data_IF_686679725314
#
_entry.id   IF_686679725314
#
_cell.length_a   1.000
_cell.length_b   1.000
_cell.length_c   1.000
_cell.angle_alpha   90.00
_cell.angle_beta   90.00
_cell.angle_gamma   90.00
#
_symmetry.space_group_name_H-M   'P 1'
#
loop_
_entity.id
_entity.type
_entity.pdbx_description
1 polymer ?
#
# COMPACT_ATOMS: atom_id res chain seq x y z
N UNK A 1 3.38 8.72 -7.80
CA UNK A 1 2.39 10.19 -8.19
C UNK A 1 3.43 10.94 -8.88
N UNK A 2 4.77 11.84 -8.91
CA UNK A 2 5.67 12.02 -9.41
C UNK A 2 5.81 11.95 -11.05
N UNK A 3 6.20 10.79 -11.21
CA UNK A 3 6.87 9.87 -12.92
C UNK A 3 5.42 9.13 -13.08
N UNK A 4 3.96 9.11 -12.65
CA UNK A 4 3.12 8.77 -13.32
C UNK A 4 2.10 9.63 -12.69
N UNK A 5 1.81 10.29 -13.19
CA UNK A 5 0.76 11.14 -13.73
C UNK A 5 -0.91 10.98 -14.25
N UNK A 6 -1.10 9.76 -14.86
CA UNK A 6 -1.86 9.22 -14.78
C UNK A 6 -2.59 7.72 -14.36
N UNK A 7 -3.77 8.34 -14.12
CA UNK A 7 -4.36 7.17 -13.08
C UNK A 7 -5.04 6.06 -14.20
N UNK A 8 -5.02 6.04 -15.24
CA UNK A 8 -5.44 4.67 -16.26
C UNK A 8 -4.29 4.01 -16.16
N UNK A 9 -3.09 4.56 -16.95
CA UNK A 9 -2.36 4.02 -16.93
C UNK A 9 -1.46 3.01 -15.39
N UNK A 10 -1.52 3.92 -14.62
CA UNK A 10 -1.22 3.00 -12.92
C UNK A 10 -2.39 1.83 -12.65
N UNK A 11 -3.99 2.19 -13.28
CA UNK A 11 -5.07 1.24 -13.29
C UNK A 11 -4.44 -0.28 -13.75
N UNK A 12 -3.68 0.27 -15.13
CA UNK A 12 -3.13 -0.96 -16.04
C UNK A 12 -2.31 -1.55 -15.13
N UNK A 13 -0.95 -0.97 -14.69
CA UNK A 13 -0.57 -1.86 -13.98
C UNK A 13 -0.57 -2.50 -12.58
N UNK A 14 -1.75 -1.73 -11.84
CA UNK A 14 -2.56 -2.99 -10.86
C UNK A 14 -2.97 -3.96 -11.49
N UNK A 15 -3.73 -3.82 -12.60
CA UNK A 15 -4.11 -5.15 -13.09
C UNK A 15 -3.24 -6.42 -13.28
N UNK A 16 -1.85 -5.68 -14.35
CA UNK A 16 -0.44 -6.49 -14.38
C UNK A 16 -0.02 -7.31 -12.95
N UNK A 17 0.00 -6.49 -12.06
CA UNK A 17 0.63 -6.66 -10.55
C UNK A 17 -0.70 -8.01 -10.12
N UNK A 18 -1.74 -7.50 -9.77
CA UNK A 18 -2.65 -8.33 -10.03
C UNK A 18 -2.70 -9.86 -10.07
N UNK A 19 -2.42 -9.53 -11.32
CA UNK A 19 -2.48 -10.90 -12.15
C UNK A 19 -0.92 -11.73 -11.92
N UNK A 20 0.11 -10.95 -11.65
CA UNK A 20 1.40 -11.61 -11.22
C UNK A 20 1.66 -12.07 -9.87
N UNK A 21 0.48 -11.45 -8.86
CA UNK A 21 0.58 -11.75 -7.13
C UNK A 21 -0.08 -12.71 -7.06
N UNK A 22 -1.01 -13.33 -7.90
CA UNK A 22 -2.12 -14.12 -7.62
C UNK A 22 -1.49 -15.66 -8.05
N UNK A 23 -0.19 -15.37 -8.83
CA UNK A 23 0.37 -16.95 -8.84
C UNK A 23 1.67 -16.71 -7.64
N UNK A 24 1.75 -16.40 -6.97
CA UNK A 24 2.14 -16.36 -5.48
C UNK A 24 1.29 -17.21 -4.20
N UNK A 25 0.17 -17.20 -4.73
CA UNK A 25 -0.34 -17.73 -3.83
C UNK A 25 -0.60 -19.25 -3.85
N UNK A 26 -0.76 -20.30 -2.99
CA UNK A 26 -0.58 -21.16 -3.29
C UNK A 26 -2.03 -21.84 -3.73
N UNK A 27 -1.75 -22.91 -5.16
CA UNK A 27 -2.97 -23.47 -5.23
C UNK A 27 -3.11 -24.70 -4.68
N UNK A 28 -4.79 -24.23 -3.53
CA UNK A 28 -5.33 -25.60 -2.80
C UNK A 28 -5.26 -26.98 -4.31
N UNK A 29 -4.28 -27.80 -4.10
CA UNK A 29 -4.03 -29.19 -4.49
C UNK A 29 -4.77 -30.23 -3.44
N UNK A 30 -5.36 -30.86 -3.43
CA UNK A 30 -6.30 -31.81 -2.87
C UNK A 30 -5.25 -32.91 -2.83
N UNK A 31 -3.99 -33.07 -2.91
CA UNK A 31 -3.10 -33.93 -2.80
C UNK A 31 -1.96 -33.55 -1.39
N UNK A 32 -2.10 -33.59 -0.42
CA UNK A 32 -1.74 -33.32 0.86
C UNK A 32 -0.25 -33.31 1.06
N UNK A 33 0.32 -32.58 0.06
CA UNK A 33 1.52 -31.79 0.33
C UNK A 33 1.77 -30.85 0.82
N UNK A 34 2.14 -30.70 2.12
CA UNK A 34 1.93 -29.49 3.11
C UNK A 34 2.73 -28.21 2.32
N UNK A 35 2.01 -27.37 1.87
CA UNK A 35 2.55 -26.27 1.18
C UNK A 35 2.92 -25.17 1.93
N UNK A 36 4.00 -24.49 1.80
CA UNK A 36 4.11 -23.51 2.46
C UNK A 36 3.18 -22.67 2.58
N UNK A 37 3.08 -21.83 3.77
CA UNK A 37 2.10 -21.28 4.13
C UNK A 37 1.93 -20.11 3.38
N UNK A 38 0.94 -19.26 2.92
CA UNK A 38 1.02 -18.13 1.68
C UNK A 38 2.05 -16.76 2.18
N UNK A 39 2.61 -16.56 1.42
CA UNK A 39 3.53 -15.20 2.00
C UNK A 39 2.70 -13.80 2.35
N UNK A 40 2.97 -13.40 2.87
CA UNK A 40 2.11 -12.12 3.65
C UNK A 40 2.79 -11.21 3.03
N UNK A 41 1.83 -10.39 1.90
CA UNK A 41 2.25 -9.64 1.18
C UNK A 41 1.27 -8.29 1.60
N UNK A 42 1.86 -6.79 1.68
CA UNK A 42 1.47 -6.06 1.82
C UNK A 42 1.53 -4.87 0.88
N UNK A 43 0.94 -4.06 1.05
CA UNK A 43 0.62 -2.49 0.14
C UNK A 43 0.53 -1.13 0.44
N UNK A 44 1.89 -0.68 0.55
CA UNK A 44 2.11 0.89 1.03
C UNK A 44 1.25 1.93 0.69
N UNK A 45 0.21 2.08 1.17
CA UNK A 45 -0.81 3.22 0.83
C UNK A 45 -0.42 4.60 0.41
N UNK A 46 -0.90 5.19 -0.62
CA UNK A 46 -0.38 6.13 -1.27
C UNK A 46 -0.36 7.84 0.26
N UNK A 47 1.38 8.29 0.06
CA UNK A 47 1.51 9.57 1.22
C UNK A 47 0.26 10.27 1.27
N UNK A 48 -0.33 10.73 2.33
CA UNK A 48 -0.77 12.16 2.85
C UNK A 48 -0.11 13.20 1.84
N UNK A 49 -0.85 13.59 1.15
CA UNK A 49 0.28 15.22 0.38
C UNK A 49 -0.29 16.36 1.20
N UNK A 50 0.84 16.77 1.56
CA UNK A 50 0.65 18.22 2.34
C UNK A 50 1.33 19.52 1.53
N UNK A 51 0.41 19.70 0.38
CA UNK A 51 0.33 20.79 -0.69
C UNK A 51 1.31 21.93 -0.63
N UNK A 52 1.23 22.50 0.97
CA UNK A 52 1.88 23.66 1.64
C UNK A 52 3.12 23.58 1.78
N UNK A 53 3.53 22.35 1.90
CA UNK A 53 5.02 21.75 2.22
C UNK A 53 5.89 21.30 0.89
N UNK A 54 5.58 20.93 -0.29
CA UNK A 54 6.19 20.50 -1.06
C UNK A 54 6.63 21.45 -1.68
N UNK A 55 7.94 21.08 -2.14
CA UNK A 55 9.65 22.11 -2.06
C UNK A 55 9.94 22.10 -3.61
N UNK A 56 8.86 22.05 -4.79
CA UNK A 56 9.08 22.01 -5.52
C UNK A 56 7.81 22.38 -6.68
N UNK A 57 8.15 23.12 -7.89
CA UNK A 57 6.54 23.29 -8.39
C UNK A 57 6.27 21.93 -9.02
N UNK A 58 7.30 21.01 -9.68
CA UNK A 58 6.74 20.09 -10.48
C UNK A 58 6.17 19.03 -9.41
N UNK A 59 6.30 19.15 -8.50
CA UNK A 59 5.12 18.42 -7.35
C UNK A 59 4.31 19.11 -7.07
N UNK A 60 3.99 20.46 -6.66
CA UNK A 60 2.98 20.40 -6.41
C UNK A 60 1.92 20.54 -7.69
N UNK A 61 2.32 20.75 -8.88
CA UNK A 61 1.49 20.89 -10.50
C UNK A 61 0.77 19.03 -10.49
N UNK A 62 1.99 18.45 -10.18
CA UNK A 62 1.57 16.17 -10.45
C UNK A 62 1.13 15.93 -9.23
N UNK A 63 1.60 16.01 -8.20
CA UNK A 63 0.73 15.33 -6.77
C UNK A 63 -0.08 16.34 -5.92
N UNK A 64 -1.11 16.24 -6.59
CA UNK A 64 -2.33 16.91 -6.42
C UNK A 64 -3.25 15.73 -5.21
N UNK A 65 -4.00 16.46 -4.72
CA UNK A 65 -5.50 15.93 -3.83
C UNK A 65 -6.28 14.96 -4.98
N UNK A 66 -6.59 15.64 -5.91
CA UNK A 66 -6.96 14.56 -7.17
C UNK A 66 -6.39 13.67 -7.59
N UNK A 67 -5.45 14.04 -8.04
CA UNK A 67 -4.58 12.50 -8.25
C UNK A 67 -4.56 11.39 -6.97
N UNK A 68 -4.19 11.85 -6.25
CA UNK A 68 -4.11 10.85 -4.99
C UNK A 68 -5.23 9.95 -5.00
N UNK A 69 -6.26 10.98 -5.18
CA UNK A 69 -8.10 10.21 -4.73
C UNK A 69 -7.65 8.96 -6.53
N UNK A 70 -7.97 9.65 -7.22
CA UNK A 70 -7.99 8.71 -8.71
C UNK A 70 -7.36 7.65 -8.23
N UNK A 71 -5.64 7.74 -8.01
CA UNK A 71 -5.25 6.46 -7.66
C UNK A 71 -5.40 5.54 -6.44
N UNK A 72 -6.18 5.97 -5.65
CA UNK A 72 -6.81 5.27 -4.48
C UNK A 72 -8.19 4.43 -5.07
N UNK A 73 -9.11 5.57 -5.81
CA UNK A 73 -9.46 4.62 -6.54
C UNK A 73 -9.70 3.60 -7.47
N UNK A 74 -8.53 3.88 -8.42
CA UNK A 74 -7.83 2.48 -9.44
C UNK A 74 -7.28 1.28 -8.25
N UNK A 75 -6.59 1.84 -7.35
CA UNK A 75 -6.22 1.14 -6.33
C UNK A 75 -7.48 -0.11 -5.70
N UNK A 76 -8.44 0.20 -5.28
CA UNK A 76 -9.80 0.07 -4.89
C UNK A 76 -10.05 -0.90 -5.69
N UNK A 77 -10.42 -0.33 -7.07
CA UNK A 77 -10.97 -1.18 -8.06
C UNK A 77 -10.02 -2.02 -8.63
N UNK A 78 -8.80 -2.27 -8.68
CA UNK A 78 -7.99 -3.61 -9.16
C UNK A 78 -8.60 -4.63 -8.66
N UNK A 79 -8.83 -4.35 -7.20
CA UNK A 79 -8.58 -5.54 -6.48
C UNK A 79 -7.72 -6.40 -6.35
N UNK A 80 -6.28 -5.79 -5.79
CA UNK A 80 -4.92 -6.50 -5.51
C UNK A 80 -5.54 -5.91 -3.97
N UNK A 81 -6.15 -5.26 -3.36
CA UNK A 81 -6.36 -5.51 -1.74
C UNK A 81 -7.31 -6.53 -1.31
N UNK A 82 -6.90 -7.14 0.03
CA UNK A 82 -7.67 -7.48 0.48
C UNK A 82 -9.04 -7.17 0.76
N UNK A 83 -9.53 -5.81 0.94
CA UNK A 83 -10.73 -5.64 1.27
C UNK A 83 -11.33 -5.26 0.18
N UNK A 84 -10.78 -5.58 -1.17
CA UNK A 84 -11.80 -5.88 -2.53
C UNK A 84 -11.47 -7.25 -3.25
N UNK A 85 -11.18 -8.18 -2.50
CA UNK A 85 -10.61 -9.50 -2.30
C UNK A 85 -9.58 -9.67 -3.31
N UNK A 86 -8.43 -9.26 -3.07
CA UNK A 86 -6.91 -9.06 -3.00
C UNK A 86 -6.35 -9.71 -2.32
N UNK A 87 -4.64 -10.15 -2.62
CA UNK A 87 -3.72 -10.87 -1.52
C UNK A 87 -3.43 -10.46 -0.96
N UNK A 88 -3.34 -8.47 -0.74
CA UNK A 88 -2.16 -7.62 -0.31
C UNK A 88 -3.08 -7.26 1.23
N UNK A 89 -2.39 -6.99 1.77
CA UNK A 89 -2.84 -6.32 3.64
C UNK A 89 -2.59 -4.43 3.15
N UNK A 90 -3.53 -3.85 2.78
CA UNK A 90 -3.03 -2.42 2.66
C UNK A 90 -2.29 -1.49 4.14
N UNK A 91 -1.36 -1.46 4.28
CA UNK A 91 -1.08 -0.60 5.29
C UNK A 91 -1.26 0.70 4.92
N UNK A 92 -2.40 1.39 5.87
CA UNK A 92 -3.03 2.65 5.63
C UNK A 92 -2.45 4.01 6.52
N UNK A 93 -1.67 4.48 5.74
CA UNK A 93 -0.45 5.34 5.70
C UNK A 93 -1.45 6.77 6.13
N UNK A 94 -2.50 7.02 5.79
CA UNK A 94 -3.45 8.07 6.00
C UNK A 94 -4.15 8.36 7.16
N UNK A 95 -4.06 6.61 7.97
CA UNK A 95 -4.91 6.38 9.20
C UNK A 95 -4.07 6.44 9.82
N UNK A 96 -2.55 6.20 10.02
CA UNK A 96 -1.36 6.38 10.27
C UNK A 96 -0.77 7.70 11.37
N UNK A 97 -1.24 8.63 9.82
CA UNK A 97 -1.10 10.28 9.66
C UNK A 97 -1.85 11.27 10.48
N UNK A 98 -3.32 10.51 10.41
CA UNK A 98 -4.63 10.99 10.79
C UNK A 98 -3.86 12.56 12.11
N UNK A 99 -3.73 11.63 13.20
CA UNK A 99 -3.88 12.76 14.16
C UNK A 99 -2.50 13.47 14.78
N UNK A 100 -1.54 13.39 13.66
CA UNK A 100 0.01 14.42 13.47
C UNK A 100 -0.29 15.30 12.34
N UNK A 101 -1.20 15.32 11.13
CA UNK A 101 -1.10 15.94 10.06
C UNK A 101 0.67 16.44 9.43
N UNK A 102 0.49 17.68 9.52
CA UNK A 102 1.78 18.42 8.95
C UNK A 102 2.73 18.11 9.89
N UNK A 103 2.85 17.77 10.97
CA UNK A 103 3.71 17.37 12.04
C UNK A 103 4.43 16.11 11.49
N UNK A 104 3.72 14.98 10.39
CA UNK A 104 4.40 13.54 10.82
C UNK A 104 4.90 13.50 9.62
N UNK A 105 5.76 14.76 9.18
CA UNK A 105 6.07 14.74 7.52
C UNK A 105 6.81 15.87 7.30
N UNK A 106 8.16 15.46 6.42
CA UNK A 106 9.44 17.20 6.57
C UNK A 106 9.21 17.66 5.71
N UNK A 107 8.48 16.94 4.17
CA UNK A 107 8.64 18.14 3.14
C UNK A 107 7.20 17.96 2.05
N UNK A 108 5.99 17.35 3.59
CA UNK A 108 4.43 17.02 3.09
C UNK A 108 4.85 15.69 2.15
N UNK A 109 5.27 15.08 2.06
CA UNK A 109 5.06 13.59 1.30
C UNK A 109 5.96 12.37 2.01
N UNK A 110 7.53 12.96 2.38
CA UNK A 110 8.12 11.59 3.44
C UNK A 110 7.69 11.67 4.92
N UNK A 111 7.81 11.13 5.36
CA UNK A 111 7.55 10.96 6.94
C UNK A 111 8.44 10.94 7.74
N UNK A 112 7.97 11.48 8.86
CA UNK A 112 8.93 11.02 10.00
C UNK A 112 9.09 9.69 10.35
N UNK A 113 10.52 9.37 10.82
CA UNK A 113 10.68 7.70 11.27
C UNK A 113 9.78 7.34 12.40
N UNK A 114 9.08 8.06 12.88
CA UNK A 114 7.91 7.44 14.19
C UNK A 114 6.79 7.00 13.02
N UNK A 115 6.69 6.91 11.92
CA UNK A 115 5.35 7.03 11.23
C UNK A 115 5.67 5.64 10.56
N UNK A 116 7.37 5.27 9.77
CA UNK A 116 7.53 4.23 9.69
C UNK A 116 8.02 3.66 10.45
N UNK A 117 8.09 3.51 11.52
CA UNK A 117 8.91 2.34 12.50
C UNK A 117 6.87 1.93 12.76
N UNK A 118 5.87 2.34 13.01
CA UNK A 118 4.29 2.09 13.26
C UNK A 118 3.94 1.30 12.07
N UNK A 119 4.49 1.62 11.30
CA UNK A 119 4.22 0.66 9.87
C UNK A 119 4.31 -0.54 10.14
N UNK A 120 6.27 -0.69 9.88
CA UNK A 120 7.18 -1.74 10.03
C UNK A 120 6.51 -2.84 11.26
N UNK A 121 6.16 -2.06 12.69
CA UNK A 121 5.17 -2.83 13.57
C UNK A 121 4.21 -3.74 13.40
N UNK A 122 3.79 -2.90 12.42
CA UNK A 122 2.17 -3.57 12.08
C UNK A 122 2.68 -4.61 11.02
N UNK A 123 3.40 -4.57 10.06
CA UNK A 123 3.95 -5.51 9.36
C UNK A 123 4.60 -6.71 10.23
N UNK A 124 5.40 -6.41 11.19
CA UNK A 124 5.84 -7.89 12.44
C UNK A 124 5.34 -8.38 12.79
N UNK A 125 3.82 -7.47 13.55
CA UNK A 125 2.35 -7.97 14.47
C UNK A 125 2.00 -9.29 13.54
N UNK A 126 1.80 -8.80 12.01
CA UNK A 126 1.36 -10.08 11.30
C UNK A 126 2.41 -11.26 10.76
N UNK A 127 3.42 -10.71 11.18
CA UNK A 127 4.45 -12.37 10.88
C UNK A 127 4.34 -12.63 11.86
N UNK A 128 4.38 -12.17 13.44
CA UNK A 128 4.04 -12.96 14.57
C UNK A 128 2.57 -13.54 14.66
N UNK A 129 1.83 -12.75 14.64
CA UNK A 129 0.62 -13.62 14.59
C UNK A 129 0.48 -15.10 13.97
N UNK A 130 1.04 -14.70 12.25
CA UNK A 130 1.02 -15.95 11.52
C UNK A 130 1.64 -16.98 12.39
N UNK A 131 3.03 -17.09 12.52
CA UNK A 131 4.04 -17.87 13.07
C UNK A 131 3.08 -18.61 14.20
N UNK A 132 2.70 -18.15 14.93
CA UNK A 132 1.82 -18.35 16.71
C UNK A 132 0.42 -19.50 15.89
N UNK A 133 0.14 -19.09 14.85
CA UNK A 133 -1.12 -19.97 14.36
C UNK A 133 -0.55 -21.41 13.72
N UNK A 134 0.54 -21.08 13.16
CA UNK A 134 1.10 -22.48 12.47
C UNK A 134 1.83 -23.80 13.56
N UNK A 135 2.27 -22.80 14.84
CA UNK A 135 2.32 -24.07 15.91
C UNK A 135 1.11 -24.79 16.93
#
# INVERSE_FOLDING_TARGET
MLHFTNASNFAFHLNSLRNSVVLLLPISSELEVRSPPPPHLFWIGMPTLINSMLNTEEKREKMTDAMRVAYDEALRRSKVLRQSGGPLLLLDMESLTWNCGVKCTEDGMHYHAAVYEAAIHILFNALLIQSHQTL
#
